data_IF_824557494002
#
_entry.id   IF_824557494002
#
_cell.length_a   1.000
_cell.length_b   1.000
_cell.length_c   1.000
_cell.angle_alpha   90.00
_cell.angle_beta   90.00
_cell.angle_gamma   90.00
#
_symmetry.space_group_name_H-M   'P 1'
#
loop_
_entity.id
_entity.type
_entity.pdbx_description
1 polymer ?
#
# COMPACT_ATOMS: atom_id res chain seq x y z
N UNK A 1 -14.93 -27.84 46.05
CA UNK A 1 -14.96 -28.88 45.11
C UNK A 1 -15.05 -27.35 43.46
N UNK A 2 -13.76 -26.82 43.11
CA UNK A 2 -13.34 -25.82 42.20
C UNK A 2 -12.15 -27.05 41.27
N UNK A 3 -12.83 -27.04 39.93
CA UNK A 3 -12.31 -27.55 38.93
C UNK A 3 -10.94 -27.03 38.56
N UNK A 4 -10.26 -27.70 38.46
CA UNK A 4 -9.26 -27.43 37.64
C UNK A 4 -8.88 -27.94 36.08
N UNK A 5 -8.23 -26.82 35.83
CA UNK A 5 -7.36 -27.07 34.56
C UNK A 5 -8.12 -26.94 32.86
N UNK A 6 -8.01 -25.63 32.29
CA UNK A 6 -8.45 -25.32 31.05
C UNK A 6 -7.20 -24.62 30.91
N UNK A 7 -6.10 -25.66 30.41
CA UNK A 7 -5.00 -24.28 29.97
C UNK A 7 -5.54 -23.54 28.29
N UNK A 8 -5.13 -22.26 28.58
CA UNK A 8 -5.22 -21.80 27.08
C UNK A 8 -4.70 -22.22 26.65
N UNK A 9 -5.10 -22.44 25.37
CA UNK A 9 -3.75 -23.44 23.99
C UNK A 9 -3.26 -21.97 23.48
N UNK A 10 -1.72 -21.46 24.26
CA UNK A 10 -1.36 -20.22 24.21
C UNK A 10 -1.15 -21.00 22.11
N UNK A 11 -1.09 -19.65 21.43
CA UNK A 11 -1.14 -19.64 19.93
C UNK A 11 -0.02 -19.89 19.66
N UNK A 12 0.44 -21.14 19.06
CA UNK A 12 1.99 -21.18 18.39
C UNK A 12 2.39 -20.43 17.46
N UNK A 13 3.45 -19.37 18.22
CA UNK A 13 3.94 -18.34 17.30
C UNK A 13 4.98 -18.98 15.99
N UNK A 14 4.32 -18.75 14.68
CA UNK A 14 4.72 -19.18 13.51
C UNK A 14 6.08 -18.76 13.04
N UNK A 15 6.97 -19.33 13.44
CA UNK A 15 8.43 -19.60 13.63
C UNK A 15 8.98 -19.09 12.31
N UNK A 16 8.35 -18.87 11.41
CA UNK A 16 9.04 -18.98 10.12
C UNK A 16 8.86 -17.09 9.89
N UNK A 17 9.57 -16.50 9.37
CA UNK A 17 9.72 -15.01 9.31
C UNK A 17 8.42 -15.00 7.73
N UNK A 18 7.96 -14.16 8.00
CA UNK A 18 6.94 -13.78 6.85
C UNK A 18 7.77 -13.10 6.04
N UNK A 19 8.95 -12.27 6.09
CA UNK A 19 9.87 -12.09 4.78
C UNK A 19 11.17 -12.47 5.03
N UNK A 20 11.48 -13.75 4.25
CA UNK A 20 12.63 -14.44 3.81
C UNK A 20 13.22 -14.12 2.28
N UNK A 21 14.46 -13.79 2.62
CA UNK A 21 15.52 -12.99 1.36
C UNK A 21 15.02 -14.11 -0.30
N UNK A 22 15.16 -15.27 0.26
CA UNK A 22 14.54 -16.11 -0.64
C UNK A 22 13.14 -16.42 -1.28
N UNK A 23 12.49 -15.42 -0.73
CA UNK A 23 11.04 -15.49 -1.01
C UNK A 23 10.46 -13.85 -1.35
N UNK A 24 9.80 -14.02 -2.49
CA UNK A 24 9.35 -12.47 -2.88
C UNK A 24 7.98 -12.38 -2.18
N UNK A 25 7.86 -10.80 -1.76
CA UNK A 25 6.68 -10.30 -0.88
C UNK A 25 5.58 -9.37 -1.16
N UNK A 26 4.90 -10.25 -1.62
CA UNK A 26 3.76 -9.41 -2.16
C UNK A 26 2.90 -8.79 -1.61
N UNK A 27 2.84 -7.42 -1.83
CA UNK A 27 1.57 -6.80 -0.78
C UNK A 27 0.51 -5.81 -1.87
N UNK A 28 -0.73 -6.07 -1.51
CA UNK A 28 -1.53 -5.78 -2.41
C UNK A 28 -2.08 -4.28 -1.57
N UNK A 29 -3.08 -3.63 -2.55
CA UNK A 29 -3.61 -2.62 -1.71
C UNK A 29 -4.79 -2.23 -2.82
N UNK A 30 -6.26 -2.38 -2.29
CA UNK A 30 -7.40 -1.93 -3.06
C UNK A 30 -8.44 -1.14 -2.25
N UNK A 31 -8.89 0.19 -2.84
CA UNK A 31 -9.78 0.65 -2.10
C UNK A 31 -10.94 0.06 -2.50
N UNK A 32 -11.97 -1.02 -1.81
CA UNK A 32 -13.24 -1.27 -2.87
C UNK A 32 -14.32 -1.10 -1.89
N UNK A 33 -14.96 0.32 -2.44
CA UNK A 33 -16.13 0.96 -1.56
C UNK A 33 -17.41 0.09 -1.38
N UNK A 34 -17.56 -1.12 -1.84
CA UNK A 34 -18.61 -2.01 -1.93
C UNK A 34 -18.58 -3.57 -1.10
N UNK A 35 -17.33 -3.46 -0.39
CA UNK A 35 -16.84 -4.61 0.15
C UNK A 35 -18.40 -5.86 0.41
N UNK A 36 -19.22 -4.85 1.30
CA UNK A 36 -20.45 -5.38 2.00
C UNK A 36 -21.49 -6.16 0.71
N UNK A 37 -21.29 -5.86 -0.79
CA UNK A 37 -22.31 -6.39 -1.58
C UNK A 37 -21.96 -8.07 -2.06
N UNK A 38 -22.95 -8.54 -2.04
CA UNK A 38 -22.62 -9.73 -2.45
C UNK A 38 -21.39 -10.16 -3.43
N UNK A 39 -20.83 -11.62 -3.38
CA UNK A 39 -19.54 -11.59 -4.34
C UNK A 39 -18.34 -11.17 -4.63
N UNK A 40 -18.44 -9.68 -3.69
CA UNK A 40 -16.85 -8.91 -3.54
C UNK A 40 -15.84 -9.58 -3.18
N UNK A 41 -16.43 -9.79 -2.09
CA UNK A 41 -15.11 -11.05 -1.08
C UNK A 41 -14.44 -12.40 -1.76
N UNK A 42 -15.53 -12.67 -2.43
CA UNK A 42 -15.15 -14.11 -3.52
C UNK A 42 -14.19 -13.70 -4.62
N UNK A 43 -14.58 -12.34 -5.49
CA UNK A 43 -13.78 -11.55 -5.99
C UNK A 43 -12.21 -11.06 -6.19
N UNK A 44 -12.44 -10.21 -4.54
CA UNK A 44 -10.88 -10.10 -3.98
C UNK A 44 -10.20 -11.17 -3.62
N UNK A 45 -10.68 -12.62 -3.03
CA UNK A 45 -10.09 -13.55 -2.65
C UNK A 45 -9.63 -14.04 -4.28
N UNK A 46 -10.28 -14.26 -4.89
CA UNK A 46 -9.60 -14.75 -6.31
C UNK A 46 -8.47 -14.03 -6.74
N UNK A 47 -8.53 -12.79 -6.88
CA UNK A 47 -7.98 -11.67 -7.24
C UNK A 47 -6.17 -11.72 -6.55
N UNK A 48 -6.21 -11.95 -5.05
CA UNK A 48 -5.30 -11.93 -4.19
C UNK A 48 -4.71 -13.54 -4.72
N UNK A 49 -5.84 -14.66 -5.00
CA UNK A 49 -4.84 -15.70 -5.37
C UNK A 49 -3.94 -15.52 -6.78
N UNK A 50 -4.32 -14.82 -7.53
CA UNK A 50 -4.69 -14.23 -8.77
C UNK A 50 -3.31 -14.25 -9.12
N UNK A 51 -2.60 -13.30 -8.36
CA UNK A 51 -1.56 -12.52 -8.19
C UNK A 51 -0.76 -12.22 -7.08
N UNK A 52 -0.72 -14.13 -6.71
CA UNK A 52 0.14 -14.33 -5.31
C UNK A 52 0.16 -13.02 -4.28
N UNK A 53 -0.94 -12.69 -3.93
CA UNK A 53 -0.93 -11.34 -2.71
C UNK A 53 -0.51 -12.41 -1.63
N UNK A 54 0.76 -12.08 -1.01
CA UNK A 54 0.77 -12.35 0.79
C UNK A 54 -0.33 -11.71 1.54
N UNK A 55 0.29 -10.42 1.66
CA UNK A 55 -0.79 -9.52 2.53
C UNK A 55 -1.53 -8.37 1.30
N UNK A 56 -2.92 -8.15 1.70
CA UNK A 56 -3.95 -7.05 1.01
C UNK A 56 -4.69 -6.07 1.84
N UNK A 57 -4.23 -4.76 2.01
CA UNK A 57 -5.06 -3.67 2.25
C UNK A 57 -6.09 -3.54 1.69
N UNK A 58 -6.87 -4.07 2.61
CA UNK A 58 -8.76 -3.39 2.17
C UNK A 58 -9.13 -2.18 2.91
N UNK A 59 -9.33 -0.79 2.36
CA UNK A 59 -10.37 0.35 3.08
C UNK A 59 -11.19 0.28 2.61
N UNK A 60 -12.09 0.93 3.67
CA UNK A 60 -12.97 1.41 3.82
C UNK A 60 -13.38 3.23 3.96
N UNK A 61 -13.92 4.06 4.05
CA UNK A 61 -13.89 5.28 4.12
C UNK A 61 -13.74 6.19 5.97
N UNK A 62 -13.35 6.47 6.31
CA UNK A 62 -12.97 7.55 7.24
C UNK A 62 -12.40 8.69 7.20
N UNK A 63 -12.31 9.65 7.41
CA UNK A 63 -11.21 10.87 7.60
C UNK A 63 -11.19 11.63 8.78
N UNK A 64 -10.45 12.04 9.41
CA UNK A 64 -9.17 13.07 9.94
C UNK A 64 -8.39 13.37 11.12
N UNK A 65 -8.76 12.69 11.47
CA UNK A 65 -7.76 12.07 12.78
C UNK A 65 -6.31 11.13 12.39
N UNK A 66 -6.15 10.68 11.22
CA UNK A 66 -5.45 9.52 10.33
C UNK A 66 -3.74 10.37 10.45
N UNK A 67 -3.55 11.21 10.34
CA UNK A 67 -2.28 11.13 10.14
C UNK A 67 -1.51 11.70 11.19
N UNK A 68 -2.33 11.68 12.39
CA UNK A 68 -1.52 12.09 13.50
C UNK A 68 -1.41 10.35 14.44
N UNK A 69 -2.71 9.90 14.39
CA UNK A 69 -2.73 8.89 14.93
C UNK A 69 -1.46 7.76 13.86
N UNK A 70 -1.76 8.02 12.40
CA UNK A 70 -0.51 7.46 11.76
C UNK A 70 0.70 7.52 12.07
N UNK A 71 1.34 8.60 12.42
CA UNK A 71 2.37 8.71 12.49
C UNK A 71 2.90 8.49 14.07
N UNK A 72 2.10 8.59 14.83
CA UNK A 72 2.35 8.07 16.40
C UNK A 72 2.83 6.75 15.99
N UNK A 73 1.62 5.55 15.12
CA UNK A 73 1.64 4.38 15.19
C UNK A 73 3.47 3.90 14.94
N UNK A 74 3.53 4.61 13.44
CA UNK A 74 4.65 4.42 12.46
C UNK A 74 5.93 4.78 13.47
N UNK A 75 6.13 5.97 14.48
CA UNK A 75 6.77 6.07 15.63
C UNK A 75 7.19 4.50 16.55
N UNK A 76 5.94 4.34 16.91
CA UNK A 76 6.06 2.65 18.00
C UNK A 76 6.77 1.77 17.15
N UNK A 77 7.36 1.71 15.46
CA UNK A 77 7.44 0.71 15.20
C UNK A 77 8.85 0.20 15.86
N UNK A 78 9.38 -0.71 15.55
CA UNK A 78 10.47 -1.15 15.84
C UNK A 78 11.84 -0.97 14.82
N UNK A 79 12.54 -0.44 15.10
CA UNK A 79 13.83 0.02 14.21
C UNK A 79 14.75 -1.00 13.06
N UNK A 80 14.13 -2.45 13.26
CA UNK A 80 14.83 -3.63 12.73
C UNK A 80 13.47 -4.44 11.65
N UNK A 81 12.52 -3.67 11.82
CA UNK A 81 11.33 -3.84 11.02
C UNK A 81 10.97 -3.42 9.82
N UNK A 82 10.64 -4.20 8.60
CA UNK A 82 10.08 -3.91 7.45
C UNK A 82 8.79 -2.79 8.08
N UNK A 83 8.33 -1.34 7.75
CA UNK A 83 7.60 -0.98 7.74
C UNK A 83 7.08 -0.64 6.28
N UNK A 84 6.01 -1.01 5.74
CA UNK A 84 5.34 -0.25 4.74
C UNK A 84 3.64 -0.01 5.27
N UNK A 85 3.49 1.06 4.48
CA UNK A 85 2.50 1.90 4.99
C UNK A 85 2.09 2.00 3.61
N UNK A 86 0.61 1.29 3.47
CA UNK A 86 -0.40 1.07 2.01
C UNK A 86 -1.63 2.15 2.02
N UNK A 87 -2.20 2.96 0.81
CA UNK A 87 -3.66 3.26 1.24
C UNK A 87 -4.11 3.99 -0.08
N UNK A 88 -4.88 4.63 0.33
CA UNK A 88 -5.68 5.82 -0.85
C UNK A 88 -5.25 7.56 -0.22
N UNK A 89 -4.29 7.47 -0.77
CA UNK A 89 -3.85 8.66 0.33
C UNK A 89 -4.04 10.27 -0.91
N UNK A 90 -5.13 10.34 -1.81
CA UNK A 90 -5.87 11.21 -2.07
C UNK A 90 -4.55 11.92 -2.62
N UNK A 91 -3.30 11.95 -3.17
CA UNK A 91 -2.17 12.86 -3.50
C UNK A 91 -1.74 12.48 -4.57
N UNK A 92 -1.43 13.34 -5.46
CA UNK A 92 -0.73 13.51 -6.72
C UNK A 92 0.54 13.94 -6.57
N UNK A 93 1.42 12.85 -6.62
CA UNK A 93 3.13 13.61 -6.31
C UNK A 93 3.37 14.05 -7.28
N UNK A 94 3.19 13.50 -8.60
CA UNK A 94 3.90 14.44 -9.76
C UNK A 94 4.98 13.90 -10.16
N UNK A 95 6.12 14.23 -10.87
CA UNK A 95 7.26 13.85 -11.68
C UNK A 95 8.43 14.49 -10.69
N UNK A 96 9.39 14.14 -10.67
CA UNK A 96 10.91 14.26 -10.17
C UNK A 96 12.14 14.12 -10.98
N UNK A 97 11.98 14.81 -11.87
CA UNK A 97 13.27 13.78 -13.15
C UNK A 97 14.49 14.23 -12.55
N UNK A 98 14.72 15.15 -11.71
CA UNK A 98 16.37 15.67 -10.88
C UNK A 98 16.49 15.12 -9.83
N UNK A 99 15.49 14.02 -9.29
CA UNK A 99 15.81 13.85 -7.91
C UNK A 99 15.69 14.81 -6.80
N UNK A 100 15.41 15.75 -6.74
CA UNK A 100 15.25 16.55 -5.50
C UNK A 100 14.86 16.07 -4.35
N UNK A 101 13.48 15.54 -4.63
CA UNK A 101 12.61 15.04 -3.68
C UNK A 101 13.12 13.47 -2.78
N UNK A 102 13.79 13.64 -1.80
CA UNK A 102 14.69 12.27 -0.93
C UNK A 102 13.24 11.36 -0.77
N UNK A 103 12.01 11.43 -1.17
CA UNK A 103 10.83 10.56 -0.76
C UNK A 103 10.21 9.90 -1.76
N UNK A 104 10.98 10.57 -3.22
CA UNK A 104 9.82 9.79 -4.11
C UNK A 104 11.00 9.41 -5.38
N UNK A 105 10.82 8.40 -6.11
CA UNK A 105 12.09 7.99 -7.36
C UNK A 105 11.09 9.53 -8.77
N UNK A 106 11.43 9.25 -10.11
CA UNK A 106 11.80 9.88 -11.38
C UNK A 106 10.35 9.62 -12.02
N UNK A 107 9.59 8.81 -11.30
CA UNK A 107 8.45 8.51 -12.51
C UNK A 107 7.55 8.49 -11.60
N UNK A 108 6.96 9.51 -11.11
CA UNK A 108 5.26 9.80 -10.28
C UNK A 108 4.62 10.04 -11.79
N UNK A 109 3.44 10.25 -10.75
CA UNK A 109 2.54 10.93 -12.51
C UNK A 109 1.48 11.74 -11.72
N UNK A 110 0.74 12.96 -12.38
CA UNK A 110 0.14 13.97 -12.14
C UNK A 110 0.61 15.28 -12.21
N UNK A 111 -0.21 16.16 -11.63
CA UNK A 111 0.08 17.58 -10.90
C UNK A 111 0.25 17.41 -9.36
N UNK A 112 1.20 17.94 -9.01
CA UNK A 112 0.97 18.11 -7.09
C UNK A 112 -0.15 19.05 -6.45
N UNK A 113 -0.73 18.02 -5.63
CA UNK A 113 -2.06 19.03 -4.94
C UNK A 113 -1.45 18.92 -3.50
N UNK A 114 -2.36 19.60 -2.43
CA UNK A 114 -2.15 19.87 -1.30
C UNK A 114 -1.80 18.61 0.04
N UNK A 115 -2.31 17.59 -0.89
CA UNK A 115 -2.15 16.31 -0.47
C UNK A 115 -0.82 15.58 -0.66
N UNK A 116 -0.46 15.80 -1.59
CA UNK A 116 0.68 15.64 -1.77
C UNK A 116 1.82 16.53 -0.64
N UNK A 117 1.59 17.46 -0.98
CA UNK A 117 2.94 18.19 0.30
C UNK A 117 2.67 17.43 1.76
N UNK A 118 1.21 17.40 2.31
CA UNK A 118 1.39 16.62 3.66
C UNK A 118 1.68 14.74 3.47
N UNK A 119 1.73 14.18 2.48
CA UNK A 119 2.34 13.38 2.35
C UNK A 119 4.36 12.93 2.48
N UNK A 120 4.33 13.97 1.34
CA UNK A 120 5.71 14.38 1.65
C UNK A 120 6.66 15.01 2.73
N UNK A 121 5.86 15.59 3.48
CA UNK A 121 6.01 15.93 4.88
C UNK A 121 6.31 14.99 5.89
N UNK A 122 5.35 13.99 5.67
CA UNK A 122 4.98 12.62 6.52
C UNK A 122 6.42 11.62 6.09
N UNK A 123 6.41 11.50 4.81
CA UNK A 123 7.61 10.51 4.56
C UNK A 123 8.67 11.26 4.71
N UNK A 124 8.85 12.24 4.03
CA UNK A 124 10.27 12.87 5.21
C UNK A 124 10.60 12.42 6.77
N UNK A 125 9.74 12.77 7.61
CA UNK A 125 9.65 12.75 8.79
C UNK A 125 9.60 11.71 9.50
N UNK A 126 9.17 10.39 8.94
CA UNK A 126 9.32 8.83 9.04
C UNK A 126 9.95 7.95 8.05
N UNK A 127 11.21 9.16 7.63
CA UNK A 127 12.68 8.42 6.63
C UNK A 127 11.56 7.17 5.39
N UNK A 128 10.35 7.51 5.18
CA UNK A 128 9.98 6.66 4.08
C UNK A 128 10.17 7.27 2.59
N UNK A 129 9.92 5.84 1.55
CA UNK A 129 9.98 6.07 0.16
C UNK A 129 8.58 6.08 -0.94
N UNK A 130 8.28 6.59 -1.42
CA UNK A 130 7.01 6.42 -2.58
C UNK A 130 7.24 5.60 -3.49
N UNK A 131 6.91 4.25 -3.23
CA UNK A 131 7.85 3.01 -3.86
C UNK A 131 6.91 2.77 -5.65
N UNK A 132 5.78 3.40 -5.65
CA UNK A 132 5.32 3.63 -7.30
C UNK A 132 5.67 4.76 -8.12
N UNK A 133 6.83 5.29 -7.69
CA UNK A 133 7.64 6.56 -8.03
C UNK A 133 9.21 5.87 -8.39
N UNK A 134 9.78 4.57 -8.03
CA UNK A 134 10.71 4.03 -8.32
C UNK A 134 11.29 3.90 -9.66
N UNK A 135 10.18 3.33 -10.22
CA UNK A 135 10.24 2.17 -11.31
C UNK A 135 9.53 3.08 -12.73
N UNK A 136 9.87 2.97 -13.82
CA UNK A 136 9.83 3.16 -15.17
C UNK A 136 8.39 2.50 -15.40
N UNK A 137 7.12 2.78 -15.88
CA UNK A 137 5.92 2.31 -15.98
C UNK A 137 5.42 3.03 -17.25
N UNK A 138 4.54 1.88 -17.88
CA UNK A 138 3.57 3.07 -18.50
C UNK A 138 2.86 3.73 -17.94
N UNK A 139 1.56 4.42 -18.50
CA UNK A 139 0.72 5.75 -17.57
C UNK A 139 -0.56 4.30 -17.12
N UNK A 140 -0.42 3.20 -17.81
CA UNK A 140 -1.76 2.44 -17.52
C UNK A 140 -1.65 1.61 -16.53
N UNK A 141 -0.18 1.48 -16.18
CA UNK A 141 0.26 0.82 -15.06
C UNK A 141 0.46 1.69 -13.55
N UNK A 142 0.73 2.80 -13.67
CA UNK A 142 0.78 3.84 -12.76
C UNK A 142 -0.67 4.48 -11.81
N UNK A 143 -1.66 4.87 -13.28
CA UNK A 143 -3.15 5.21 -12.18
C UNK A 143 -4.08 4.59 -12.00
N UNK A 144 -4.36 4.93 -10.69
CA UNK A 144 -4.47 4.24 -9.47
C UNK A 144 -5.99 4.05 -9.41
N UNK A 145 -6.45 5.17 -10.31
CA UNK A 145 -8.16 5.87 -9.90
C UNK A 145 -8.55 6.09 -11.08
N UNK A 146 -10.00 5.85 -11.39
CA UNK A 146 -10.79 6.13 -12.68
C UNK A 146 -12.00 7.46 -12.08
N UNK A 147 -12.38 8.46 -12.53
CA UNK A 147 -13.97 9.26 -12.41
C UNK A 147 -14.95 8.29 -12.79
N UNK A 148 -15.93 8.65 -12.06
CA UNK A 148 -17.45 7.77 -12.26
C UNK A 148 -17.45 8.50 -14.01
N UNK A 149 -16.92 9.09 -14.49
CA UNK A 149 -17.73 9.47 -15.81
C UNK A 149 -16.24 8.83 -17.09
N UNK A 150 -15.66 8.37 -16.43
CA UNK A 150 -14.27 7.80 -17.08
C UNK A 150 -13.06 8.48 -17.53
N UNK A 151 -13.12 10.15 -17.63
CA UNK A 151 -12.08 11.01 -17.95
C UNK A 151 -11.11 10.95 -17.51
N UNK A 152 -11.22 11.47 -15.95
CA UNK A 152 -10.19 11.63 -15.56
C UNK A 152 -9.26 10.27 -14.53
N UNK A 153 -8.23 10.01 -14.72
CA UNK A 153 -7.44 8.91 -14.53
C UNK A 153 -6.15 9.54 -13.64
N UNK A 154 -5.85 9.74 -11.86
CA UNK A 154 -5.10 9.78 -11.22
C UNK A 154 -4.33 9.00 -10.78
N UNK A 155 -2.80 8.78 -9.79
CA UNK A 155 -2.29 8.22 -9.01
C UNK A 155 -2.21 8.95 -7.70
N UNK A 156 -3.13 8.18 -7.45
CA UNK A 156 -3.68 8.80 -5.53
C UNK A 156 -3.44 7.26 -4.62
N UNK A 157 -3.46 6.28 -5.22
CA UNK A 157 -3.02 5.11 -3.96
C UNK A 157 -1.69 5.26 -3.94
N UNK A 158 -1.10 4.76 -2.61
CA UNK A 158 0.26 4.98 -2.65
C UNK A 158 0.95 3.95 -1.33
N UNK A 159 1.84 3.11 -2.10
CA UNK A 159 2.94 2.03 -1.21
C UNK A 159 4.15 3.05 -0.38
N UNK A 160 3.93 2.97 0.76
CA UNK A 160 5.60 3.32 1.46
C UNK A 160 6.23 2.95 1.93
N UNK A 161 7.79 2.41 1.83
CA UNK A 161 8.16 1.63 2.81
C UNK A 161 9.39 2.35 3.34
N UNK A 162 10.00 1.62 4.43
CA UNK A 162 11.27 2.68 5.22
C UNK A 162 12.22 3.38 3.92
N UNK A 163 13.00 3.79 3.80
CA UNK A 163 14.07 4.35 2.58
C UNK A 163 15.00 2.95 2.89
N UNK A 164 15.61 3.00 4.01
CA UNK A 164 16.60 1.80 4.38
C UNK A 164 16.40 0.41 3.43
N UNK A 165 14.99 0.36 3.41
CA UNK A 165 14.71 -1.09 2.72
C UNK A 165 14.18 -0.39 1.02
N UNK A 166 14.51 0.46 0.78
CA UNK A 166 14.37 0.96 -0.85
C UNK A 166 14.75 -0.43 -1.98
N UNK A 167 16.23 -0.90 -1.49
CA UNK A 167 16.62 -1.86 -2.40
C UNK A 167 15.78 -3.11 -2.67
N UNK A 168 15.27 -3.33 -1.63
CA UNK A 168 14.62 -4.63 -1.56
C UNK A 168 12.75 -4.73 -2.47
N UNK A 169 12.83 -3.33 -2.89
CA UNK A 169 11.46 -3.07 -3.65
C UNK A 169 11.93 -3.31 -5.09
N UNK A 170 11.50 -4.82 -5.83
CA UNK A 170 11.64 -5.04 -6.61
C UNK A 170 10.26 -4.72 -7.81
N UNK A 171 9.56 -4.02 -7.61
CA UNK A 171 8.33 -3.38 -8.24
C UNK A 171 7.23 -2.58 -7.70
N UNK A 172 6.71 -1.73 -8.23
CA UNK A 172 5.26 -1.48 -7.91
C UNK A 172 4.76 -0.91 -8.63
N UNK A 173 3.49 -1.30 -8.98
CA UNK A 173 2.85 -1.10 -10.22
C UNK A 173 1.29 -1.31 -10.03
N UNK A 174 0.86 -0.81 -10.70
CA UNK A 174 -1.10 -1.06 -10.90
C UNK A 174 -1.35 -2.20 -12.10
N UNK A 175 -2.26 -3.14 -11.56
CA UNK A 175 -2.50 -4.99 -11.97
C UNK A 175 -3.94 -4.40 -12.73
N UNK A 176 -3.58 -4.29 -14.55
CA UNK A 176 -4.71 -4.14 -15.13
C UNK A 176 -5.90 -4.65 -15.55
N UNK A 177 -5.30 -6.17 -15.05
CA UNK A 177 -6.34 -7.40 -15.42
C UNK A 177 -7.07 -7.85 -14.00
N UNK A 178 -6.71 -7.21 -12.64
CA UNK A 178 -7.47 -7.59 -12.19
C UNK A 178 -8.72 -6.39 -11.74
N UNK A 179 -9.97 -6.80 -11.60
CA UNK A 179 -11.29 -6.26 -11.91
C UNK A 179 -12.03 -6.36 -10.49
N UNK A 180 -12.47 -6.16 -9.60
CA UNK A 180 -13.80 -6.29 -8.94
C UNK A 180 -14.74 -4.89 -8.57
N UNK A 181 -14.83 -4.42 -10.12
CA UNK A 181 -15.83 -3.13 -10.36
C UNK A 181 -15.49 -2.31 -9.28
N UNK A 182 -14.31 -2.03 -9.01
CA UNK A 182 -14.19 -0.73 -8.43
C UNK A 182 -13.56 0.51 -8.97
N UNK A 183 -13.94 1.89 -8.92
CA UNK A 183 -13.13 2.51 -9.91
C UNK A 183 -11.66 2.93 -9.07
N UNK A 184 -11.25 2.19 -7.99
CA UNK A 184 -9.89 2.21 -8.15
C UNK A 184 -9.48 0.65 -8.89
N UNK A 185 -7.65 0.52 -9.05
CA UNK A 185 -7.51 -0.58 -9.64
C UNK A 185 -6.16 -0.57 -8.14
N UNK A 186 -6.20 -2.16 -8.23
CA UNK A 186 -5.19 -3.14 -7.60
C UNK A 186 -3.47 -2.38 -7.79
N UNK A 187 -2.91 -1.62 -6.85
CA UNK A 187 -1.64 -1.54 -7.22
C UNK A 187 -0.93 -2.83 -6.27
N UNK A 188 -0.19 -3.70 -6.63
CA UNK A 188 0.70 -4.14 -6.38
C UNK A 188 2.61 -3.90 -6.33
N UNK A 189 2.75 -4.29 -4.96
CA UNK A 189 4.23 -4.22 -4.68
C UNK A 189 4.95 -4.94 -4.60
N UNK A 190 6.10 -5.45 -5.10
CA UNK A 190 6.99 -6.61 -5.04
C UNK A 190 8.14 -6.39 -4.11
N UNK A 191 8.59 -7.30 -3.30
CA UNK A 191 9.70 -7.05 -2.01
C UNK A 191 10.57 -8.65 -2.22
#
# INVERSE_FOLDING_TARGET
MTRLGESREEAQELTTPIVNPKSILNLGNWNVRTMYATGKAAQVAKEMSRYSMDILGVRIDIKTEFYETLDETVRKSHRHDILIVTGDFNAKVGTDPNHYDSVMGKHGEGERNENSERLFEFCAMNDLIITGTLFPHKKIHKLTWVSPDGKTKNQIDHTLINKKFKTSVRDTRVQRGADVSSDHYLVKTSL
#
